data_IF_048464103173
#
_entry.id   IF_048464103173
#
_cell.length_a   1.000
_cell.length_b   1.000
_cell.length_c   1.000
_cell.angle_alpha   90.00
_cell.angle_beta   90.00
_cell.angle_gamma   90.00
#
_symmetry.space_group_name_H-M   'P 1'
#
loop_
_entity.id
_entity.type
_entity.pdbx_description
1 polymer ?
#
# COMPACT_ATOMS: atom_id res chain seq x y z
N UNK A 1 13.85 -3.01 5.43
CA UNK A 1 13.50 -2.82 4.00
C UNK A 1 12.52 -1.54 4.55
N UNK A 2 12.99 -0.41 3.59
CA UNK A 2 11.93 0.94 3.61
C UNK A 2 11.61 0.73 2.00
N UNK A 3 10.65 0.60 1.78
CA UNK A 3 9.85 0.25 0.30
C UNK A 3 10.07 1.71 -0.30
N UNK A 4 10.40 1.10 -1.76
CA UNK A 4 10.48 2.88 -2.91
C UNK A 4 9.50 2.08 -3.89
N UNK A 5 9.60 1.34 -4.23
CA UNK A 5 8.36 0.88 -5.21
C UNK A 5 7.30 0.88 -5.94
N UNK A 6 7.04 2.11 -5.32
CA UNK A 6 5.79 2.83 -5.40
C UNK A 6 6.22 4.59 -6.02
N UNK A 7 7.40 4.95 -5.66
CA UNK A 7 7.23 6.40 -5.79
C UNK A 7 7.85 6.94 -6.92
N UNK A 8 8.00 6.19 -8.18
CA UNK A 8 7.67 7.03 -9.25
C UNK A 8 6.46 6.68 -9.94
N UNK A 9 5.59 5.86 -9.34
CA UNK A 9 4.44 5.31 -10.09
C UNK A 9 2.80 5.48 -8.97
N UNK A 10 2.40 6.63 -8.31
CA UNK A 10 1.96 7.03 -7.37
C UNK A 10 0.38 7.19 -7.84
N UNK A 11 0.36 6.97 -9.06
CA UNK A 11 -1.02 7.29 -9.64
C UNK A 11 -2.13 6.25 -10.23
N UNK A 12 -1.04 5.20 -9.99
CA UNK A 12 -1.89 3.90 -10.48
C UNK A 12 -2.87 3.32 -9.21
N UNK A 13 -3.68 2.20 -9.80
CA UNK A 13 -4.58 0.92 -8.71
C UNK A 13 -3.47 0.94 -7.85
N UNK A 14 -4.51 0.52 -6.51
CA UNK A 14 -4.33 0.51 -5.25
C UNK A 14 -3.73 -1.11 -5.47
N UNK A 15 -4.63 -2.12 -6.07
CA UNK A 15 -3.90 -3.56 -6.56
C UNK A 15 -2.58 -3.48 -7.04
N UNK A 16 -2.15 -2.38 -7.98
CA UNK A 16 -1.30 -2.26 -9.20
C UNK A 16 -0.22 -2.39 -7.58
N UNK A 17 0.10 -1.33 -6.87
CA UNK A 17 0.88 -0.83 -6.30
C UNK A 17 1.12 -1.92 -5.25
N UNK A 18 0.20 -2.28 -4.75
CA UNK A 18 -0.15 -4.29 -3.79
C UNK A 18 0.66 -4.85 -4.16
N UNK A 19 0.74 -5.21 -5.70
CA UNK A 19 1.66 -6.35 -6.43
C UNK A 19 2.90 -5.77 -6.45
N UNK A 20 3.32 -4.83 -6.65
CA UNK A 20 4.94 -4.17 -6.57
C UNK A 20 4.99 -4.41 -5.40
N UNK A 21 4.37 -3.72 -4.47
CA UNK A 21 4.99 -4.01 -3.28
C UNK A 21 5.11 -5.55 -2.37
N UNK A 22 4.47 -6.05 -2.89
CA UNK A 22 4.79 -7.66 -2.98
C UNK A 22 5.89 -8.19 -3.15
N UNK A 23 5.93 -7.53 -4.64
CA UNK A 23 7.44 -8.49 -5.15
C UNK A 23 8.71 -7.99 -4.26
N UNK A 24 8.82 -6.44 -4.00
CA UNK A 24 9.48 -5.93 -3.58
C UNK A 24 9.85 -6.89 -2.24
N UNK A 25 9.10 -6.86 -1.42
CA UNK A 25 8.90 -7.94 -0.02
C UNK A 25 9.57 -9.27 -0.18
N UNK A 26 9.21 -10.00 -1.67
CA UNK A 26 9.67 -11.30 -1.90
C UNK A 26 10.89 -11.28 -2.07
N UNK A 27 11.71 -10.24 -2.78
CA UNK A 27 13.07 -10.23 -3.24
C UNK A 27 13.64 -9.84 -2.37
N UNK A 28 13.40 -9.05 -1.29
CA UNK A 28 14.10 -8.84 0.15
C UNK A 28 14.17 -9.45 0.83
N UNK A 29 13.17 -10.74 1.00
CA UNK A 29 12.97 -11.88 1.71
C UNK A 29 14.42 -12.80 0.85
N UNK A 30 14.04 -12.81 -0.39
CA UNK A 30 14.96 -13.91 -1.30
C UNK A 30 16.51 -13.43 -1.17
N UNK A 31 16.99 -12.44 -0.89
CA UNK A 31 18.26 -11.99 -1.42
C UNK A 31 18.81 -12.09 0.50
N UNK A 32 18.18 -11.69 1.43
CA UNK A 32 18.30 -11.55 2.86
C UNK A 32 18.20 -12.32 3.71
N UNK A 33 17.18 -13.21 3.59
CA UNK A 33 16.82 -14.23 4.21
C UNK A 33 16.63 -15.95 4.12
N UNK A 34 17.75 -15.74 3.42
CA UNK A 34 18.09 -17.76 2.73
C UNK A 34 17.45 -18.73 3.28
N UNK A 35 16.62 -19.74 2.82
CA UNK A 35 16.11 -20.86 3.15
C UNK A 35 15.33 -20.57 4.58
N UNK A 36 15.15 -21.09 5.71
CA UNK A 36 14.33 -20.38 6.86
C UNK A 36 14.58 -19.91 7.34
N UNK A 37 15.56 -18.74 7.11
CA UNK A 37 16.21 -17.65 8.34
C UNK A 37 15.12 -16.17 8.45
N UNK A 38 14.16 -16.51 7.63
CA UNK A 38 13.06 -15.37 7.81
C UNK A 38 12.23 -15.82 9.83
N UNK A 39 12.61 -14.88 10.41
CA UNK A 39 12.01 -15.06 11.81
C UNK A 39 10.42 -14.20 11.69
N UNK A 40 9.90 -13.35 11.23
CA UNK A 40 8.97 -12.55 11.14
C UNK A 40 9.06 -11.75 10.29
N UNK A 41 7.86 -11.27 9.69
CA UNK A 41 7.47 -10.55 9.02
C UNK A 41 6.44 -9.80 9.53
N UNK A 42 7.00 -8.33 9.54
CA UNK A 42 6.04 -7.36 10.15
C UNK A 42 6.22 -5.85 9.21
N UNK A 43 4.97 -4.98 9.21
CA UNK A 43 4.77 -3.97 8.15
C UNK A 43 4.83 -2.54 8.68
N UNK A 44 4.77 -1.79 8.69
CA UNK A 44 4.86 -0.38 9.51
C UNK A 44 4.38 0.89 8.27
N UNK A 45 3.27 1.12 7.71
CA UNK A 45 2.66 1.61 7.17
C UNK A 45 2.11 3.21 7.82
N UNK A 46 2.12 4.16 6.88
CA UNK A 46 1.94 5.51 6.19
C UNK A 46 0.82 5.96 5.61
N UNK A 47 -0.37 6.72 5.75
CA UNK A 47 -1.16 7.58 4.47
C UNK A 47 -1.63 6.30 3.91
N UNK A 48 -1.75 6.36 2.46
CA UNK A 48 -1.65 5.52 1.16
C UNK A 48 -1.20 3.81 1.30
N UNK A 49 0.27 3.72 2.06
CA UNK A 49 0.74 2.87 2.82
C UNK A 49 0.18 1.00 3.01
N UNK A 50 -0.94 2.11 4.13
CA UNK A 50 -1.59 1.09 4.97
C UNK A 50 -2.29 0.26 4.07
N UNK A 51 -3.26 0.53 3.16
CA UNK A 51 -3.84 0.01 1.94
C UNK A 51 -3.09 -0.31 1.21
N UNK A 52 -2.08 0.17 0.26
CA UNK A 52 -1.06 -0.65 -0.26
C UNK A 52 -0.66 -2.29 0.37
N UNK A 53 -0.26 -1.91 1.57
CA UNK A 53 -0.21 -3.11 2.49
C UNK A 53 -1.02 -4.08 2.16
N UNK A 54 -2.09 -4.08 2.45
CA UNK A 54 -3.51 -4.80 2.54
C UNK A 54 -3.83 -5.56 1.11
N UNK A 55 -3.72 -4.11 0.22
CA UNK A 55 -3.38 -5.49 -0.84
C UNK A 55 -2.14 -5.95 -1.63
N UNK A 56 -1.38 -5.79 -0.66
CA UNK A 56 -0.29 -7.02 -0.93
C UNK A 56 -0.09 -7.75 -0.07
N UNK A 57 -0.66 -8.46 0.85
CA UNK A 57 -1.03 -9.48 1.62
C UNK A 57 -1.35 -10.56 1.16
N UNK A 58 -2.37 -10.78 0.37
CA UNK A 58 -2.84 -12.06 0.07
C UNK A 58 -1.81 -12.44 -1.42
N UNK A 59 -0.78 -12.01 -2.26
CA UNK A 59 0.08 -12.18 -2.83
C UNK A 59 1.02 -12.89 -1.72
N UNK A 60 1.02 -12.22 -0.47
CA UNK A 60 2.53 -13.23 0.57
C UNK A 60 1.80 -14.38 1.14
N UNK A 61 1.01 -14.69 0.70
CA UNK A 61 0.26 -15.88 1.41
C UNK A 61 1.34 -17.22 1.98
N UNK A 62 2.29 -17.26 1.30
CA UNK A 62 3.58 -18.24 1.77
C UNK A 62 4.13 -18.20 2.81
N UNK A 63 4.25 -16.76 2.91
CA UNK A 63 4.69 -16.42 4.48
C UNK A 63 4.05 -16.24 5.83
N UNK A 64 2.52 -16.46 5.33
CA UNK A 64 1.64 -16.29 6.33
C UNK A 64 1.99 -16.56 8.03
N UNK A 65 2.45 -17.57 8.23
CA UNK A 65 3.01 -18.45 9.22
C UNK A 65 4.23 -17.59 10.53
N UNK A 66 5.26 -16.51 9.22
CA UNK A 66 5.94 -15.42 9.07
C UNK A 66 5.27 -14.15 9.72
N UNK A 67 4.15 -13.88 9.26
CA UNK A 67 3.34 -12.45 9.48
C UNK A 67 3.34 -12.03 10.79
N UNK A 68 3.58 -10.89 11.82
CA UNK A 68 3.56 -10.48 13.06
C UNK A 68 2.93 -9.18 13.29
N UNK A 69 3.31 -8.23 12.88
CA UNK A 69 2.65 -7.14 13.39
C UNK A 69 2.56 -6.51 11.85
N UNK A 70 0.79 -5.40 12.29
CA UNK A 70 1.00 -4.45 10.87
C UNK A 70 0.53 -3.51 11.79
N UNK A 71 1.20 -2.57 11.64
CA UNK A 71 0.61 -1.12 12.73
C UNK A 71 0.74 0.45 10.69
N UNK A 72 -0.75 0.22 11.41
CA UNK A 72 -0.48 1.90 10.07
C UNK A 72 -1.06 3.05 10.64
N UNK A 73 -0.57 4.21 10.27
CA UNK A 73 -0.52 5.50 10.82
C UNK A 73 -1.44 6.37 9.65
N UNK A 74 -2.44 7.38 9.94
CA UNK A 74 -3.32 7.62 9.35
C UNK A 74 -3.73 7.36 8.06
N UNK A 75 -3.83 6.33 8.02
CA UNK A 75 -4.69 5.91 6.49
C UNK A 75 -6.09 5.31 7.20
N UNK A 76 -6.66 5.66 5.74
CA UNK A 76 -8.23 5.89 5.44
C UNK A 76 -8.90 3.77 5.29
N UNK A 77 -8.88 3.47 5.66
CA UNK A 77 -9.17 1.80 6.02
C UNK A 77 -10.65 1.92 5.00
N UNK A 78 -11.41 2.79 5.96
CA UNK A 78 -13.06 2.52 5.63
C UNK A 78 -13.29 3.44 4.26
N UNK A 79 -12.38 4.17 3.41
CA UNK A 79 -12.91 5.02 2.41
C UNK A 79 -13.00 6.43 3.03
N UNK A 80 -13.18 7.46 2.25
CA UNK A 80 -13.04 8.63 3.03
C UNK A 80 -14.73 8.70 2.72
N UNK A 81 -15.36 9.31 4.19
CA UNK A 81 -16.87 9.65 3.52
C UNK A 81 -17.02 11.13 2.88
N UNK A 82 -16.88 11.29 1.65
CA UNK A 82 -17.39 11.70 0.41
C UNK A 82 -18.33 12.35 0.43
N UNK A 83 -19.76 12.36 1.11
CA UNK A 83 -20.91 12.62 0.81
C UNK A 83 -21.17 13.66 1.80
N UNK A 84 -20.73 14.50 2.52
CA UNK A 84 -20.97 15.09 4.13
C UNK A 84 -20.49 16.64 3.60
N UNK A 85 -19.68 17.15 2.79
CA UNK A 85 -19.03 18.41 2.41
C UNK A 85 -18.80 18.44 0.81
N UNK A 86 -19.97 19.62 0.04
CA UNK A 86 -20.26 19.47 -1.33
C UNK A 86 -18.55 20.30 -1.72
N UNK A 87 -18.28 21.29 -0.95
CA UNK A 87 -17.28 22.42 -1.28
C UNK A 87 -15.62 21.71 -1.55
N UNK A 88 -15.96 20.39 -0.80
CA UNK A 88 -14.47 19.53 -0.83
C UNK A 88 -14.47 18.37 -2.31
N UNK A 89 -16.04 18.57 -2.64
CA UNK A 89 -16.03 17.43 -4.31
C UNK A 89 -16.23 17.98 -4.60
N UNK A 90 -15.98 19.94 -5.34
CA UNK A 90 -15.96 20.43 -5.83
C UNK A 90 -14.42 20.91 -6.30
N UNK A 91 -14.00 21.06 -5.19
CA UNK A 91 -12.15 21.42 -5.10
C UNK A 91 -11.29 20.19 -5.70
N UNK A 92 -11.42 18.98 -4.83
CA UNK A 92 -11.41 17.72 -5.23
C UNK A 92 -11.48 17.47 -7.20
N UNK A 93 -12.58 17.90 -7.77
CA UNK A 93 -12.90 17.51 -8.83
C UNK A 93 -12.22 18.87 -9.77
N UNK A 94 -11.73 19.75 -9.44
CA UNK A 94 -10.90 20.90 -10.15
C UNK A 94 -10.06 20.27 -9.94
N UNK A 95 -8.79 20.14 -9.24
CA UNK A 95 -8.20 19.37 -8.81
C UNK A 95 -7.57 18.19 -9.23
N UNK A 96 -8.50 17.39 -9.45
CA UNK A 96 -8.58 15.87 -10.65
C UNK A 96 -8.44 16.54 -11.85
N UNK A 97 -9.31 17.45 -12.15
CA UNK A 97 -8.86 18.04 -13.85
C UNK A 97 -7.63 19.12 -13.73
N UNK A 98 -7.59 19.10 -13.01
CA UNK A 98 -6.19 19.87 -13.18
C UNK A 98 -4.69 19.01 -12.95
N UNK A 99 -4.53 18.05 -12.07
CA UNK A 99 -3.47 17.06 -12.16
C UNK A 99 -3.24 15.99 -13.34
N UNK A 100 -4.55 15.33 -13.85
CA UNK A 100 -5.12 14.02 -14.51
C UNK A 100 -5.01 12.72 -14.23
N UNK A 101 -5.41 12.98 -12.58
CA UNK A 101 -4.71 11.92 -12.04
C UNK A 101 -6.06 11.04 -11.75
N UNK A 102 -6.30 9.92 -12.49
CA UNK A 102 -7.40 8.73 -11.83
C UNK A 102 -7.65 7.93 -10.77
N UNK A 103 -8.23 8.68 -10.26
CA UNK A 103 -7.88 7.64 -9.04
C UNK A 103 -9.91 6.91 -9.00
N UNK A 104 -9.69 5.84 -9.09
CA UNK A 104 -10.86 5.10 -8.65
C UNK A 104 -10.32 3.70 -8.22
#
# INVERSE_FOLDING_TARGET
LCSTCNEDNTEGDITEMGIRLAQEVVNYICDWCPGTALGRLSFIAHSMGGLITRAALPMLHEYANKMYTFISFSTSHLGIFQDKISLFNTGFWVLKKWRKSEFL
#
